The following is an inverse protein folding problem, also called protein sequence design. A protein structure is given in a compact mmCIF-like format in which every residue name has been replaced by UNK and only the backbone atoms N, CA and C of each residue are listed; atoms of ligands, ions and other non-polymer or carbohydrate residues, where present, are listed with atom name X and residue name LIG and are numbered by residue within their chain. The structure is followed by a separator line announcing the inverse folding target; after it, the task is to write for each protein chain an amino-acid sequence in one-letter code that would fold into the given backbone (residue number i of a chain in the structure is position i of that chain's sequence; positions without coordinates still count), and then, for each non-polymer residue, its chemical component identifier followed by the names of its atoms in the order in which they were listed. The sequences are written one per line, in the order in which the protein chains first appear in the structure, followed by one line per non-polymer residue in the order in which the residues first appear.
data_IF_333020128415
#
_entry.id   IF_333020128415
#
_cell.length_a   1.000
_cell.length_b   1.000
_cell.length_c   1.000
_cell.angle_alpha   90.00
_cell.angle_beta   90.00
_cell.angle_gamma   90.00
#
_symmetry.space_group_name_H-M   'P 1'
#
loop_
_entity.id
_entity.type
_entity.pdbx_description
1 polymer ?
#
# COMPACT_ATOMS: atom_id res chain seq x y z
N UNK A 1 -18.87 15.96 41.08
CA UNK A 1 -19.64 15.50 39.95
C UNK A 1 -18.93 16.24 38.60
N UNK A 2 -18.16 17.17 38.02
CA UNK A 2 -17.30 17.49 37.04
C UNK A 2 -16.65 16.70 37.00
N UNK A 3 -15.53 16.30 37.64
CA UNK A 3 -14.42 15.20 37.50
C UNK A 3 -15.07 13.60 36.45
N UNK A 4 -15.92 13.14 37.36
CA UNK A 4 -16.86 11.98 37.18
C UNK A 4 -17.33 11.83 35.92
N UNK A 5 -18.48 13.06 35.82
CA UNK A 5 -18.67 13.07 34.09
C UNK A 5 -17.78 13.62 33.11
N UNK A 6 -16.56 13.93 33.31
CA UNK A 6 -15.22 13.94 32.53
C UNK A 6 -14.68 13.19 32.42
N UNK A 7 -14.42 11.91 33.12
CA UNK A 7 -13.98 10.57 32.82
C UNK A 7 -14.58 9.73 32.36
N UNK A 8 -16.00 9.68 32.72
CA UNK A 8 -17.24 9.09 32.00
C UNK A 8 -17.57 9.16 30.15
N UNK A 9 -17.14 10.69 29.66
CA UNK A 9 -17.01 11.24 28.41
C UNK A 9 -16.11 10.72 27.93
N UNK A 10 -14.76 10.98 28.65
CA UNK A 10 -13.40 10.49 27.93
C UNK A 10 -13.53 8.89 27.70
N UNK A 11 -14.09 8.04 28.77
CA UNK A 11 -14.21 6.55 28.51
C UNK A 11 -15.24 6.31 27.22
N UNK A 12 -15.93 6.94 27.14
CA UNK A 12 -17.19 7.08 26.08
C UNK A 12 -16.70 7.19 24.73
N UNK A 13 -15.70 8.21 24.66
CA UNK A 13 -14.86 8.70 23.33
C UNK A 13 -13.94 8.12 22.57
N UNK A 14 -13.20 7.38 23.74
CA UNK A 14 -11.91 6.48 23.41
C UNK A 14 -13.00 5.66 23.33
N UNK A 15 -14.02 4.42 24.01
CA UNK A 15 -14.27 3.70 23.46
C UNK A 15 -15.07 3.32 22.00
N UNK A 16 -15.61 4.45 21.69
CA UNK A 16 -16.49 4.91 20.09
C UNK A 16 -14.98 5.18 19.35
N UNK A 17 -14.21 5.49 19.82
CA UNK A 17 -13.11 5.55 18.68
C UNK A 17 -12.26 3.91 18.62
N UNK A 18 -12.21 3.26 19.16
CA UNK A 18 -11.87 1.94 19.60
C UNK A 18 -12.78 1.15 18.89
N UNK A 19 -13.94 1.24 18.57
CA UNK A 19 -14.86 0.23 18.06
C UNK A 19 -15.32 0.88 16.42
N UNK A 20 -14.92 2.01 16.13
CA UNK A 20 -14.79 2.86 15.19
C UNK A 20 -13.82 2.61 14.11
N UNK A 21 -12.63 1.91 15.34
CA UNK A 21 -11.18 1.03 14.04
C UNK A 21 -11.31 -0.14 13.73
N UNK A 22 -11.66 -0.23 15.03
CA UNK A 22 -11.96 -2.39 15.08
C UNK A 22 -13.39 -2.14 14.25
N UNK A 23 -14.04 -1.63 13.71
CA UNK A 23 -14.76 -1.73 12.35
C UNK A 23 -14.46 -1.44 10.78
N UNK A 24 -13.51 -0.30 10.61
CA UNK A 24 -12.79 -0.61 9.84
C UNK A 24 -11.51 -1.01 9.56
N UNK A 25 -10.55 -1.45 10.20
CA UNK A 25 -9.45 -2.41 10.00
C UNK A 25 -9.62 -3.62 9.92
N UNK A 26 -11.23 -4.41 10.48
CA UNK A 26 -11.62 -5.60 10.46
C UNK A 26 -11.64 -5.90 8.65
N UNK A 27 -11.64 -5.26 7.76
CA UNK A 27 -11.72 -5.69 6.40
C UNK A 27 -10.41 -5.63 5.77
N UNK A 28 -10.01 -4.63 6.20
CA UNK A 28 -8.14 -4.53 5.43
C UNK A 28 -7.26 -5.56 5.72
N UNK A 29 -6.85 -5.96 4.28
CA UNK A 29 -5.88 -7.51 4.41
C UNK A 29 -4.46 -7.06 5.29
N UNK A 30 -3.92 -8.07 6.03
CA UNK A 30 -2.80 -7.67 6.17
C UNK A 30 -1.74 -7.18 5.43
N UNK A 31 -0.61 -6.63 5.58
CA UNK A 31 0.26 -6.04 4.77
C UNK A 31 1.13 -7.35 3.88
N UNK A 32 1.05 -8.28 4.47
CA UNK A 32 1.55 -9.73 3.86
C UNK A 32 1.03 -9.97 2.55
N UNK A 33 -0.45 -9.88 3.26
CA UNK A 33 -1.86 -10.15 2.30
C UNK A 33 -1.46 -9.91 1.00
N UNK A 34 -1.01 -8.14 1.10
CA UNK A 34 -1.43 -7.17 -0.52
C UNK A 34 -0.25 -8.01 -1.00
N UNK A 35 0.94 -8.45 -0.76
CA UNK A 35 1.82 -8.59 -2.02
C UNK A 35 0.98 -10.14 -2.66
N UNK A 36 0.61 -11.20 -1.87
CA UNK A 36 -0.13 -11.87 -2.44
C UNK A 36 -1.28 -11.71 -3.50
N UNK A 37 -1.76 -10.43 -2.97
CA UNK A 37 -3.02 -10.51 -4.14
C UNK A 37 -2.20 -8.74 -5.27
N UNK A 38 -1.26 -8.63 -5.07
CA UNK A 38 -0.54 -7.81 -6.27
C UNK A 38 -0.45 -9.03 -7.02
N UNK A 39 -0.16 -8.23 -8.89
CA UNK A 39 -0.63 -9.11 -9.80
C UNK A 39 1.15 -9.70 -9.89
N UNK A 40 1.10 -11.38 -9.55
CA UNK A 40 2.31 -11.84 -10.33
C UNK A 40 2.85 -11.04 -11.44
N UNK A 41 1.91 -10.57 -12.26
CA UNK A 41 2.32 -10.69 -13.75
C UNK A 41 3.46 -9.03 -13.91
N UNK A 42 4.56 -9.70 -14.39
CA UNK A 42 5.56 -8.67 -14.94
C UNK A 42 6.27 -9.16 -16.43
N UNK A 43 6.35 -7.70 -16.90
CA UNK A 43 6.90 -7.54 -18.32
C UNK A 43 7.89 -8.37 -18.73
N UNK A 44 7.99 -9.50 -19.59
CA UNK A 44 9.70 -9.83 -20.40
C UNK A 44 10.12 -9.28 -20.91
N UNK A 45 11.17 -8.52 -20.47
CA UNK A 45 12.60 -7.71 -21.09
C UNK A 45 13.18 -8.71 -22.20
N UNK A 46 13.30 -8.22 -23.43
CA UNK A 46 14.90 -8.61 -24.72
C UNK A 46 15.36 -7.84 -24.56
N UNK A 47 17.06 -8.03 -24.15
CA UNK A 47 18.18 -7.42 -24.14
C UNK A 47 19.10 -7.87 -25.18
N UNK A 48 19.98 -6.42 -25.83
CA UNK A 48 21.17 -7.39 -26.37
C UNK A 48 22.74 -7.18 -25.13
N UNK A 49 23.41 -7.75 -26.32
CA UNK A 49 24.40 -8.13 -24.99
C UNK A 49 25.12 -6.49 -24.41
N UNK A 50 24.95 -5.97 -25.02
CA UNK A 50 25.30 -4.49 -24.38
C UNK A 50 24.00 -3.89 -23.30
N UNK A 51 23.29 -4.30 -23.10
CA UNK A 51 22.22 -4.74 -21.89
C UNK A 51 20.94 -3.33 -22.54
N UNK A 52 21.39 -2.94 -24.01
CA UNK A 52 20.22 -2.19 -24.41
C UNK A 52 18.73 -2.69 -24.72
N UNK A 53 18.05 -2.09 -24.43
CA UNK A 53 16.42 -2.85 -24.50
C UNK A 53 16.11 -3.08 -26.02
N UNK A 54 15.50 -4.43 -26.42
CA UNK A 54 15.55 -4.70 -28.18
C UNK A 54 13.89 -4.74 -27.95
N UNK A 55 13.23 -5.51 -27.24
CA UNK A 55 12.02 -5.99 -27.01
C UNK A 55 11.38 -5.83 -25.31
N UNK A 56 9.77 -5.75 -25.36
CA UNK A 56 9.41 -6.11 -24.27
C UNK A 56 7.89 -6.58 -24.83
N UNK A 57 7.49 -8.03 -23.84
CA UNK A 57 6.31 -8.23 -24.22
C UNK A 57 5.61 -8.43 -22.76
N UNK A 58 4.41 -8.24 -23.18
CA UNK A 58 3.17 -8.44 -22.16
C UNK A 58 1.95 -8.21 -22.64
N UNK A 59 1.36 -8.88 -21.47
CA UNK A 59 -0.57 -8.80 -21.27
C UNK A 59 -0.96 -7.52 -21.75
N UNK A 60 -1.42 -7.66 -22.77
CA UNK A 60 -2.73 -6.34 -23.01
C UNK A 60 -3.38 -6.24 -21.78
N UNK A 61 -4.06 -6.60 -20.91
CA UNK A 61 -4.79 -6.15 -19.78
C UNK A 61 -4.53 -6.54 -18.33
N UNK A 62 -3.13 -6.82 -18.66
CA UNK A 62 -2.10 -6.83 -17.39
C UNK A 62 -1.28 -5.80 -17.26
N UNK A 63 -0.92 -5.06 -18.46
CA UNK A 63 -0.57 -3.63 -18.34
C UNK A 63 1.57 -4.08 -18.06
N UNK A 64 1.88 -2.79 -18.47
CA UNK A 64 3.02 -2.91 -18.26
C UNK A 64 3.84 -2.92 -16.71
N UNK A 65 4.74 -3.69 -16.64
CA UNK A 65 5.05 -4.28 -14.83
C UNK A 65 6.29 -4.25 -15.16
N UNK A 66 7.28 -3.65 -13.77
CA UNK A 66 8.44 -4.18 -13.48
C UNK A 66 8.89 -3.99 -11.88
N UNK A 67 8.77 -5.32 -11.38
CA UNK A 67 9.00 -5.29 -10.10
C UNK A 67 10.66 -4.21 -9.52
N UNK A 68 10.11 -3.44 -8.57
CA UNK A 68 11.45 -2.70 -7.69
C UNK A 68 11.10 -2.42 -6.58
N UNK A 69 12.00 -3.13 -5.89
CA UNK A 69 11.89 -3.33 -4.32
C UNK A 69 11.62 -1.31 -3.78
N UNK A 70 11.03 -1.36 -2.42
CA UNK A 70 11.01 -0.31 -1.96
C UNK A 70 12.18 0.47 -1.91
N UNK A 71 13.50 -0.21 -1.14
CA UNK A 71 14.85 0.58 -1.27
C UNK A 71 15.05 0.78 -2.59
N UNK A 72 14.85 0.58 -3.15
CA UNK A 72 15.52 1.29 -4.65
C UNK A 72 15.21 2.09 -5.29
N UNK A 73 13.41 2.35 -4.89
CA UNK A 73 12.63 3.52 -5.31
C UNK A 73 13.24 4.93 -4.82
N UNK A 74 13.62 6.04 -5.41
CA UNK A 74 13.92 6.98 -4.98
C UNK A 74 13.64 7.52 -3.73
N UNK A 75 13.87 8.38 -2.99
CA UNK A 75 12.88 8.94 -1.59
C UNK A 75 12.29 9.71 -2.28
N UNK A 76 12.40 10.81 -3.11
CA UNK A 76 11.63 11.75 -3.62
C UNK A 76 9.98 11.47 -4.43
N UNK A 77 10.30 9.64 -5.29
CA UNK A 77 8.94 9.41 -5.65
C UNK A 77 8.20 8.95 -4.39
N UNK A 78 8.49 8.17 -3.39
CA UNK A 78 7.85 7.42 -2.02
C UNK A 78 7.37 8.70 -1.75
N UNK A 79 7.74 9.90 -1.55
CA UNK A 79 7.35 11.27 -0.65
C UNK A 79 6.50 11.95 -1.79
N UNK A 80 6.40 11.76 -2.65
CA UNK A 80 5.52 12.23 -3.97
C UNK A 80 3.87 11.56 -4.12
N UNK A 81 4.76 10.36 -3.51
CA UNK A 81 3.27 9.14 -3.93
C UNK A 81 2.34 9.60 -2.70
N UNK A 82 3.15 9.51 -1.45
CA UNK A 82 2.44 10.06 0.37
C UNK A 82 1.64 11.56 0.20
N UNK A 83 2.54 12.34 -0.92
CA UNK A 83 1.74 13.94 -0.23
C UNK A 83 0.52 13.80 -1.64
N UNK A 84 0.34 12.75 -2.29
CA UNK A 84 -0.80 13.08 -3.44
C UNK A 84 -1.81 11.85 -3.14
N UNK A 85 -1.72 10.98 -2.59
CA UNK A 85 -3.08 10.27 -2.32
C UNK A 85 -3.27 10.18 -0.23
#
# INVERSE_FOLDING_TARGET
MGVVSFVLLAALTLGGLLIGYALMARDLPSPAELRQRASAFQSTRIYDREGNLLNETFDPNAGRRVEVPLHAISPYVIQATIATE
#
